data_IF_844561461362
#
_entry.id   IF_844561461362
#
_cell.length_a   1.000
_cell.length_b   1.000
_cell.length_c   1.000
_cell.angle_alpha   90.00
_cell.angle_beta   90.00
_cell.angle_gamma   90.00
#
_symmetry.space_group_name_H-M   'P 1'
#
loop_
_entity.id
_entity.type
_entity.pdbx_description
1 polymer ?
#
# COMPACT_ATOMS: atom_id res chain seq x y z
N UNK A 1 -25.13 73.89 43.02
CA UNK A 1 -24.50 72.46 42.82
C UNK A 1 -24.19 70.90 42.56
N UNK A 2 -24.61 70.80 43.80
CA UNK A 2 -25.20 68.85 43.74
C UNK A 2 -26.18 68.79 42.55
N UNK A 3 -26.91 69.13 41.81
CA UNK A 3 -27.75 68.27 41.07
C UNK A 3 -27.27 68.80 39.62
N UNK A 4 -26.12 69.62 39.29
CA UNK A 4 -25.32 69.64 38.24
C UNK A 4 -24.34 68.41 38.16
N UNK A 5 -23.51 67.90 39.22
CA UNK A 5 -22.76 66.99 39.56
C UNK A 5 -23.60 65.61 39.40
N UNK A 6 -24.64 65.67 39.86
CA UNK A 6 -25.16 64.34 39.61
C UNK A 6 -26.02 63.95 38.46
N UNK A 7 -26.18 65.32 37.18
CA UNK A 7 -26.33 64.99 36.18
C UNK A 7 -25.36 64.75 34.99
N UNK A 8 -23.88 65.37 35.37
CA UNK A 8 -22.70 64.83 34.63
C UNK A 8 -22.39 63.50 35.12
N UNK A 9 -22.29 63.24 36.20
CA UNK A 9 -22.18 61.47 36.48
C UNK A 9 -23.04 60.57 35.59
N UNK A 10 -24.44 60.92 35.70
CA UNK A 10 -24.98 60.20 35.13
C UNK A 10 -24.82 60.24 33.40
N UNK A 11 -24.76 61.64 32.78
CA UNK A 11 -23.69 61.12 31.19
C UNK A 11 -22.76 60.42 31.80
N UNK A 12 -22.12 60.47 32.57
CA UNK A 12 -20.61 59.50 32.26
C UNK A 12 -21.46 57.97 32.02
N UNK A 13 -22.08 57.87 33.39
CA UNK A 13 -22.34 56.63 33.06
C UNK A 13 -22.90 55.81 32.15
N UNK A 14 -23.89 56.85 31.50
CA UNK A 14 -24.75 56.68 30.05
C UNK A 14 -23.65 55.99 29.07
N UNK A 15 -22.84 56.87 28.86
CA UNK A 15 -21.74 56.58 28.14
C UNK A 15 -20.75 55.47 27.96
N UNK A 16 -20.39 55.31 29.77
CA UNK A 16 -20.12 54.38 29.89
C UNK A 16 -20.13 52.44 29.38
N UNK A 17 -21.59 52.89 29.23
CA UNK A 17 -22.18 51.42 29.26
C UNK A 17 -22.55 51.75 27.79
N UNK A 18 -22.97 52.25 27.04
CA UNK A 18 -23.46 52.27 25.42
C UNK A 18 -21.85 51.94 24.98
N UNK A 19 -20.61 52.43 25.55
CA UNK A 19 -19.73 52.28 24.97
C UNK A 19 -18.87 51.01 25.13
N UNK A 20 -19.18 50.30 26.72
CA UNK A 20 -18.91 48.89 26.63
C UNK A 20 -20.10 47.65 25.84
N UNK A 21 -20.97 48.37 25.85
CA UNK A 21 -22.00 47.40 25.17
C UNK A 21 -21.60 47.73 23.76
N UNK A 22 -21.38 48.50 23.02
CA UNK A 22 -20.94 48.66 21.45
C UNK A 22 -19.35 47.67 21.24
N UNK A 23 -18.83 48.04 22.36
CA UNK A 23 -17.41 47.45 22.04
C UNK A 23 -17.87 45.34 22.43
N UNK A 24 -18.68 45.32 23.28
CA UNK A 24 -19.16 43.62 23.22
C UNK A 24 -19.97 43.47 22.04
N UNK A 25 -20.43 43.46 21.11
CA UNK A 25 -21.10 43.46 20.28
C UNK A 25 -20.04 43.46 19.05
N UNK A 26 -18.59 44.24 19.05
CA UNK A 26 -17.81 44.45 17.97
C UNK A 26 -16.85 42.97 18.22
N UNK A 27 -16.46 42.85 19.64
CA UNK A 27 -15.40 41.58 20.17
C UNK A 27 -16.00 40.36 19.56
N UNK A 28 -17.50 40.03 20.52
CA UNK A 28 -18.23 39.24 19.96
C UNK A 28 -18.24 38.87 18.38
N UNK A 29 -18.57 39.42 17.62
CA UNK A 29 -18.66 39.47 16.06
C UNK A 29 -16.81 39.16 15.63
N UNK A 30 -16.12 39.81 16.39
CA UNK A 30 -14.65 39.07 15.64
C UNK A 30 -14.39 37.53 16.10
N UNK A 31 -14.80 37.60 16.94
CA UNK A 31 -14.55 35.80 17.70
C UNK A 31 -15.88 35.03 16.84
N UNK A 32 -16.63 35.28 16.62
CA UNK A 32 -17.58 34.51 15.51
C UNK A 32 -16.71 34.57 14.13
N UNK A 33 -16.09 35.06 13.87
CA UNK A 33 -15.15 35.76 12.18
C UNK A 33 -14.47 34.53 12.71
N UNK A 34 -13.86 34.89 13.28
CA UNK A 34 -12.32 34.12 13.87
C UNK A 34 -12.31 32.66 13.99
N UNK A 35 -13.54 32.20 14.70
CA UNK A 35 -13.75 30.69 15.14
C UNK A 35 -14.15 30.34 13.75
N UNK A 36 -15.44 30.76 12.83
CA UNK A 36 -15.35 30.34 11.47
C UNK A 36 -14.56 29.86 10.42
N UNK A 37 -13.31 31.15 10.35
CA UNK A 37 -11.80 30.60 9.93
C UNK A 37 -11.53 29.45 10.33
N UNK A 38 -11.01 29.99 11.62
CA UNK A 38 -10.53 28.70 12.01
C UNK A 38 -11.21 27.27 11.98
N UNK A 39 -12.49 26.78 12.34
CA UNK A 39 -13.62 25.39 11.96
C UNK A 39 -12.78 25.30 10.24
N UNK A 40 -12.87 26.52 9.05
CA UNK A 40 -12.97 26.08 7.76
C UNK A 40 -11.53 25.65 7.51
N UNK A 41 -10.17 26.82 8.24
CA UNK A 41 -9.19 25.94 7.94
C UNK A 41 -8.99 24.51 8.34
N UNK A 42 -9.04 23.68 9.95
CA UNK A 42 -9.22 22.63 10.04
C UNK A 42 -10.21 21.73 9.08
N UNK A 43 -11.25 22.21 8.57
CA UNK A 43 -12.06 21.58 7.57
C UNK A 43 -11.20 20.75 6.37
N UNK A 44 -10.46 22.22 6.17
CA UNK A 44 -10.41 21.74 5.01
C UNK A 44 -8.41 21.40 5.39
N UNK A 45 -7.88 21.34 5.98
CA UNK A 45 -7.04 20.26 6.72
C UNK A 45 -7.35 18.75 7.04
N UNK A 46 -8.12 18.54 7.68
CA UNK A 46 -9.05 17.54 7.83
C UNK A 46 -9.23 16.48 6.36
N UNK A 47 -10.12 17.55 5.76
CA UNK A 47 -9.90 16.87 3.78
C UNK A 47 -8.94 16.40 3.61
N UNK A 48 -8.07 16.85 3.40
CA UNK A 48 -6.64 17.22 3.01
C UNK A 48 -6.35 15.65 3.59
N UNK A 49 -5.57 16.12 4.66
CA UNK A 49 -5.43 14.25 5.81
C UNK A 49 -6.51 12.90 4.94
N UNK A 50 -7.47 13.21 5.10
CA UNK A 50 -8.33 12.14 4.93
C UNK A 50 -8.32 11.59 3.51
N UNK A 51 -8.26 12.34 2.56
CA UNK A 51 -7.80 12.57 0.81
C UNK A 51 -6.53 11.80 1.00
N UNK A 52 -5.32 11.99 1.85
CA UNK A 52 -3.80 11.70 1.33
C UNK A 52 -4.48 10.26 2.15
N UNK A 53 -5.05 9.91 3.73
CA UNK A 53 -5.09 8.53 3.87
C UNK A 53 -5.58 7.55 2.81
N UNK A 54 -6.82 8.05 2.26
CA UNK A 54 -7.69 7.26 1.38
C UNK A 54 -6.98 7.04 0.57
N UNK A 55 -6.09 7.86 -0.29
CA UNK A 55 -4.97 7.66 -1.72
C UNK A 55 -4.07 6.65 -1.12
N UNK A 56 -3.71 6.73 0.25
CA UNK A 56 -2.79 5.53 0.18
C UNK A 56 -3.53 3.89 0.83
N UNK A 57 -4.25 4.22 1.22
CA UNK A 57 -5.06 2.87 1.59
C UNK A 57 -5.51 2.11 0.32
N UNK A 58 -5.85 3.08 -0.67
CA UNK A 58 -6.26 2.38 -2.22
C UNK A 58 -4.90 1.71 -2.84
N UNK A 59 -3.50 2.52 -2.44
CA UNK A 59 -2.38 2.24 -3.48
C UNK A 59 -2.03 0.78 -2.39
N UNK A 60 -2.37 0.60 -1.22
CA UNK A 60 -1.88 -0.54 -0.22
C UNK A 60 -3.00 -1.46 -0.65
N UNK A 61 -4.50 -1.29 -0.60
CA UNK A 61 -5.15 -2.33 -1.18
C UNK A 61 -4.88 -3.35 -3.05
N UNK A 62 -4.08 -2.05 -3.56
CA UNK A 62 -3.78 -2.61 -5.07
C UNK A 62 -2.92 -3.72 -4.75
N UNK A 63 -1.79 -2.61 -4.13
CA UNK A 63 -0.75 -3.57 -4.23
C UNK A 63 -0.90 -5.28 -3.28
N UNK A 64 -1.52 -4.94 -2.15
CA UNK A 64 -1.76 -6.52 -1.73
C UNK A 64 -2.68 -7.69 -2.60
N UNK A 65 -3.37 -6.89 -3.41
CA UNK A 65 -4.44 -7.36 -4.39
C UNK A 65 -3.46 -8.04 -5.73
N UNK A 66 -2.58 -7.69 -6.10
CA UNK A 66 -2.07 -7.74 -7.32
C UNK A 66 -0.70 -8.79 -6.16
N UNK A 67 -0.07 -8.62 -5.66
CA UNK A 67 0.42 -9.55 -4.86
C UNK A 67 0.11 -11.19 -4.56
N UNK A 68 -1.43 -10.60 -3.91
CA UNK A 68 -1.98 -12.32 -3.78
C UNK A 68 -2.45 -13.37 -4.86
N UNK A 69 -2.95 -12.36 -5.97
CA UNK A 69 -2.44 -12.80 -7.53
C UNK A 69 -1.96 -13.54 -8.02
N UNK A 70 -0.42 -12.77 -7.79
CA UNK A 70 0.69 -13.50 -8.38
C UNK A 70 1.25 -14.60 -7.60
N UNK A 71 0.35 -14.46 -6.63
CA UNK A 71 0.81 -15.94 -5.76
C UNK A 71 0.14 -17.07 -6.15
N UNK A 72 -1.28 -16.58 -6.24
CA UNK A 72 -2.10 -17.57 -6.48
C UNK A 72 -1.74 -18.38 -8.13
N UNK A 73 -1.79 -17.25 -9.11
CA UNK A 73 -0.79 -17.66 -10.37
C UNK A 73 0.18 -18.50 -10.36
N UNK A 74 1.27 -18.23 -9.57
CA UNK A 74 2.33 -18.40 -8.73
C UNK A 74 2.13 -20.09 -9.16
N UNK A 75 1.56 -20.66 -7.77
CA UNK A 75 1.00 -21.85 -6.93
C UNK A 75 0.43 -22.60 -7.67
N UNK A 76 -0.68 -21.87 -8.69
CA UNK A 76 -1.46 -22.89 -9.56
C UNK A 76 -0.61 -23.64 -10.45
N UNK A 77 0.59 -22.89 -11.40
CA UNK A 77 1.52 -22.99 -12.02
C UNK A 77 2.09 -23.87 -11.36
N UNK A 78 2.87 -24.04 -10.94
CA UNK A 78 3.50 -25.07 -10.40
C UNK A 78 2.90 -26.29 -9.82
N UNK A 79 1.86 -26.24 -9.30
CA UNK A 79 0.95 -27.30 -9.00
C UNK A 79 0.84 -28.52 -10.64
N UNK A 80 0.75 -27.45 -11.53
CA UNK A 80 0.17 -27.64 -12.72
C UNK A 80 1.45 -28.61 -13.38
N UNK A 81 2.70 -27.86 -13.24
CA UNK A 81 4.08 -28.54 -13.46
C UNK A 81 4.33 -29.72 -12.71
N UNK A 82 4.14 -29.77 -11.16
CA UNK A 82 4.12 -31.10 -10.24
C UNK A 82 3.11 -32.04 -10.83
N UNK A 83 1.86 -31.91 -11.60
CA UNK A 83 1.39 -32.80 -12.15
C UNK A 83 1.84 -33.32 -13.37
N UNK A 84 2.34 -32.90 -14.28
CA UNK A 84 3.03 -32.98 -15.72
C UNK A 84 4.00 -33.61 -15.41
N UNK A 85 4.86 -33.79 -14.41
CA UNK A 85 6.23 -34.79 -14.23
C UNK A 85 5.21 -35.70 -13.65
N UNK A 86 4.72 -35.81 -12.35
CA UNK A 86 4.16 -37.38 -11.93
C UNK A 86 3.21 -37.77 -13.07
N UNK A 87 2.99 -37.79 -13.64
CA UNK A 87 2.11 -38.09 -15.27
C UNK A 87 3.21 -38.20 -16.25
N UNK A 88 4.32 -38.29 -16.09
CA UNK A 88 5.80 -38.48 -16.78
C UNK A 88 5.54 -37.59 -18.92
N UNK A 89 4.48 -36.45 -18.36
CA UNK A 89 4.28 -36.09 -19.69
C UNK A 89 5.75 -34.78 -19.66
N UNK A 90 6.16 -34.45 -18.92
CA UNK A 90 7.37 -33.26 -18.46
C UNK A 90 8.62 -34.28 -17.90
N UNK A 91 9.56 -34.15 -18.03
CA UNK A 91 10.64 -34.91 -18.07
C UNK A 91 11.26 -34.48 -17.88
N UNK A 92 12.79 -33.69 -16.43
CA UNK A 92 13.84 -33.26 -16.34
C UNK A 92 14.82 -33.94 -17.01
N UNK A 93 16.16 -33.58 -17.99
CA UNK A 93 16.93 -34.64 -18.02
C UNK A 93 18.73 -33.74 -17.90
N UNK A 94 19.42 -34.08 -17.54
CA UNK A 94 20.78 -33.70 -17.55
C UNK A 94 21.81 -34.63 -18.52
N UNK A 95 22.95 -34.06 -18.80
CA UNK A 95 23.67 -34.49 -19.75
C UNK A 95 24.53 -35.56 -18.97
N UNK A 96 24.41 -36.88 -19.95
CA UNK A 96 25.42 -38.03 -19.28
C UNK A 96 26.47 -38.34 -19.96
N UNK A 97 27.45 -38.36 -19.05
CA UNK A 97 28.88 -38.74 -19.70
C UNK A 97 30.03 -40.39 -19.01
N UNK A 98 29.62 -40.79 -19.62
CA UNK A 98 29.95 -42.13 -19.37
C UNK A 98 29.02 -43.78 -19.62
N UNK A 99 27.83 -43.23 -20.17
CA UNK A 99 27.46 -44.19 -20.31
C UNK A 99 26.78 -44.46 -22.08
N UNK A 100 28.06 -45.83 -22.47
CA UNK A 100 27.81 -46.22 -23.74
C UNK A 100 26.78 -47.23 -23.42
N UNK A 101 25.69 -46.73 -24.09
CA UNK A 101 24.47 -47.47 -23.94
C UNK A 101 24.18 -47.68 -25.78
N UNK A 102 24.38 -49.03 -26.45
CA UNK A 102 23.91 -49.59 -27.61
C UNK A 102 23.31 -48.33 -28.36
N UNK A 103 23.76 -47.75 -29.49
CA UNK A 103 23.04 -47.04 -30.22
C UNK A 103 21.78 -47.60 -30.97
N UNK A 104 20.74 -47.36 -30.73
CA UNK A 104 19.23 -47.37 -31.05
C UNK A 104 19.54 -46.66 -32.63
N UNK A 105 19.54 -46.92 -34.01
CA UNK A 105 19.56 -46.36 -35.22
C UNK A 105 18.78 -45.77 -35.39
N UNK A 106 18.29 -44.12 -34.83
CA UNK A 106 17.01 -43.30 -34.89
C UNK A 106 17.59 -42.04 -34.62
N UNK A 107 18.20 -41.19 -35.51
CA UNK A 107 18.16 -39.46 -35.60
C UNK A 107 18.67 -38.63 -34.49
N UNK A 108 20.14 -37.99 -34.84
CA UNK A 108 20.88 -37.13 -34.06
C UNK A 108 22.09 -37.19 -33.23
N UNK A 109 23.10 -36.29 -33.51
CA UNK A 109 23.46 -36.21 -32.66
C UNK A 109 23.53 -35.52 -31.00
N UNK A 110 22.64 -36.45 -30.36
CA UNK A 110 22.19 -36.05 -29.12
C UNK A 110 23.68 -36.54 -28.57
N UNK A 111 23.40 -35.39 -27.48
CA UNK A 111 24.06 -35.54 -26.02
C UNK A 111 23.72 -36.94 -25.43
N UNK A 112 24.66 -37.38 -25.15
CA UNK A 112 23.30 -38.38 -23.84
C UNK A 112 23.42 -38.02 -22.70
N UNK A 113 21.92 -38.09 -22.53
CA UNK A 113 21.33 -37.43 -21.42
C UNK A 113 20.40 -38.44 -20.54
N UNK A 114 20.32 -38.22 -19.41
CA UNK A 114 19.82 -38.99 -18.23
C UNK A 114 18.94 -38.18 -17.54
N UNK A 115 17.61 -39.07 -17.37
CA UNK A 115 16.38 -38.30 -16.91
C UNK A 115 16.58 -38.41 -15.23
N UNK A 116 16.07 -37.04 -14.40
CA UNK A 116 15.69 -37.29 -13.08
C UNK A 116 14.68 -38.14 -12.71
N UNK A 117 14.69 -38.99 -11.74
CA UNK A 117 13.40 -39.61 -11.63
C UNK A 117 12.16 -38.33 -10.84
N UNK A 118 10.90 -38.67 -10.38
CA UNK A 118 10.24 -38.03 -10.51
C UNK A 118 10.14 -36.88 -9.21
N UNK A 119 10.74 -37.69 -8.11
CA UNK A 119 11.38 -36.82 -6.54
C UNK A 119 12.27 -35.93 -6.84
N UNK A 120 13.17 -36.49 -7.69
CA UNK A 120 14.65 -35.35 -7.36
C UNK A 120 13.68 -34.07 -8.62
N UNK A 121 13.18 -34.33 -9.06
CA UNK A 121 12.59 -33.61 -10.01
C UNK A 121 12.04 -32.55 -9.38
N UNK A 122 11.11 -32.61 -8.39
CA UNK A 122 10.03 -31.97 -7.53
C UNK A 122 11.22 -31.27 -6.89
N UNK A 123 11.55 -32.23 -5.90
CA UNK A 123 12.88 -31.32 -5.13
C UNK A 123 14.12 -30.07 -6.06
N UNK A 124 14.24 -30.08 -6.98
CA UNK A 124 14.80 -29.26 -8.32
C UNK A 124 13.86 -28.25 -8.04
N UNK A 125 12.27 -28.23 -8.77
CA UNK A 125 11.73 -27.67 -8.63
C UNK A 125 10.77 -26.42 -7.04
N UNK A 126 10.72 -27.06 -6.16
CA UNK A 126 10.59 -26.73 -4.85
C UNK A 126 11.30 -25.83 -4.27
N UNK A 127 12.82 -25.89 -4.69
CA UNK A 127 13.41 -25.00 -4.66
C UNK A 127 13.57 -23.35 -5.33
N UNK A 128 13.61 -23.86 -6.56
CA UNK A 128 13.18 -22.88 -7.29
C UNK A 128 11.84 -21.77 -6.83
N UNK A 129 10.98 -22.77 -6.62
CA UNK A 129 9.30 -22.46 -5.97
C UNK A 129 9.87 -21.39 -5.26
N UNK A 130 10.75 -21.82 -3.69
CA UNK A 130 10.90 -20.99 -2.60
C UNK A 130 11.78 -19.65 -3.15
N UNK A 131 13.20 -19.88 -4.24
CA UNK A 131 13.38 -18.51 -4.20
C UNK A 131 12.99 -17.91 -5.19
N UNK A 132 11.31 -18.52 -6.20
CA UNK A 132 11.08 -17.09 -6.62
C UNK A 132 9.65 -16.26 -5.41
N UNK A 133 9.18 -16.91 -4.82
CA UNK A 133 8.64 -17.10 -3.61
C UNK A 133 9.23 -15.31 -2.89
N UNK A 134 10.55 -15.94 -2.32
CA UNK A 134 11.46 -14.82 -1.94
C UNK A 134 11.63 -13.21 -2.62
N UNK A 135 11.60 -13.89 -4.00
CA UNK A 135 11.86 -12.73 -4.90
C UNK A 135 10.36 -12.16 -4.85
N UNK A 136 9.49 -12.93 -4.77
CA UNK A 136 8.09 -11.89 -5.25
C UNK A 136 7.75 -10.83 -3.91
N UNK A 137 8.68 -11.68 -2.69
CA UNK A 137 8.89 -11.14 -1.17
C UNK A 137 8.80 -9.53 -1.59
N UNK A 138 10.37 -9.81 -2.11
CA UNK A 138 11.11 -8.62 -2.00
C UNK A 138 10.98 -7.73 -2.96
N UNK A 139 9.96 -7.82 -3.98
CA UNK A 139 9.46 -7.09 -5.25
C UNK A 139 8.00 -6.29 -4.41
N UNK A 140 7.33 -6.90 -3.64
CA UNK A 140 6.44 -6.67 -2.64
C UNK A 140 6.87 -5.15 -1.78
N UNK A 141 8.44 -5.44 -0.97
CA UNK A 141 9.06 -4.74 -0.34
C UNK A 141 9.20 -3.15 -1.18
N UNK A 142 9.76 -3.74 -2.25
CA UNK A 142 10.42 -2.66 -2.87
C UNK A 142 8.80 -1.49 -3.44
N UNK A 143 8.17 -2.33 -4.03
CA UNK A 143 6.82 -1.41 -4.57
C UNK A 143 6.17 -0.81 -3.68
N UNK A 144 6.15 -1.20 -2.57
CA UNK A 144 5.56 -1.10 -0.97
C UNK A 144 6.54 0.66 -0.93
N UNK A 145 7.92 0.56 -0.98
CA UNK A 145 8.50 1.74 -0.78
C UNK A 145 8.33 2.64 -1.48
N UNK A 146 8.75 2.51 -3.15
CA UNK A 146 8.08 3.30 -3.84
C UNK A 146 6.91 4.21 -4.03
N UNK A 147 5.94 3.09 -3.36
CA UNK A 147 4.79 4.36 -3.19
C UNK A 147 4.86 4.96 -2.16
N UNK A 148 5.82 5.03 -0.98
CA UNK A 148 6.12 6.03 0.07
C UNK A 148 6.53 7.25 -0.70
N UNK A 149 7.66 7.16 -1.94
CA UNK A 149 8.28 8.29 -2.32
C UNK A 149 7.60 9.55 -3.20
#
# INVERSE_FOLDING_TARGET
>A
MKEKIINLVALFVVGFVAGWMVNGWRLNAQIEATEAEHAQALQKAEQVARAKEQAWQAAHDALAKKYEKEKENAKTEINRLRGRISAGTVRLSVPARGCAVSENTGTGTGETRAELDPETANDLISIASDGDAAIRELNLCIDKYNELK
#
